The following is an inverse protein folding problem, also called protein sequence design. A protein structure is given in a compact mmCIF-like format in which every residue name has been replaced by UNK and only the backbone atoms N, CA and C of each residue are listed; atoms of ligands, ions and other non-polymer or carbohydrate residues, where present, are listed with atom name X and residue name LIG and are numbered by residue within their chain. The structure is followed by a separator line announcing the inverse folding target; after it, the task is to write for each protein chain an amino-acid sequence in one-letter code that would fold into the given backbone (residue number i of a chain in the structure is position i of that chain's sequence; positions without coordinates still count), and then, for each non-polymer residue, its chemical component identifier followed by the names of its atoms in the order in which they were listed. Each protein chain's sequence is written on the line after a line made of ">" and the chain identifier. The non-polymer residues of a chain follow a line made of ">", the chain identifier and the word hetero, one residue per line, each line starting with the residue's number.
data_IF_859429846283
#
_entry.id   IF_859429846283
#
_cell.length_a   1.000
_cell.length_b   1.000
_cell.length_c   1.000
_cell.angle_alpha   90.00
_cell.angle_beta   90.00
_cell.angle_gamma   90.00
#
_symmetry.space_group_name_H-M   'P 1'
#
loop_
_entity.id
_entity.type
_entity.pdbx_description
1 polymer ?
#
# COMPACT_ATOMS: atom_id res chain seq x y z
N UNK A 1 7.98 -2.92 9.06
CA UNK A 1 6.67 -2.85 10.22
C UNK A 1 6.63 -0.98 10.66
N UNK A 2 7.27 -1.11 11.99
CA UNK A 2 7.81 0.48 12.13
C UNK A 2 7.77 1.91 11.36
N UNK A 3 8.80 1.32 10.51
CA UNK A 3 9.22 2.54 9.47
C UNK A 3 7.95 2.96 8.76
N UNK A 4 7.02 1.42 8.26
CA UNK A 4 6.05 1.91 7.57
C UNK A 4 4.81 2.60 8.03
N UNK A 5 4.80 2.19 9.64
CA UNK A 5 3.47 3.26 10.41
C UNK A 5 4.65 4.29 10.47
N UNK A 6 5.36 4.76 11.00
CA UNK A 6 6.09 6.32 10.92
C UNK A 6 5.51 6.84 9.75
N UNK A 7 5.98 6.72 8.16
CA UNK A 7 5.79 6.80 7.22
C UNK A 7 4.15 7.06 6.93
N UNK A 8 3.63 6.33 7.33
CA UNK A 8 1.80 6.08 7.36
C UNK A 8 1.31 7.41 8.23
N UNK A 9 1.65 7.49 9.41
CA UNK A 9 1.54 8.67 9.91
C UNK A 9 2.31 10.10 9.35
N UNK A 10 2.98 10.40 8.70
CA UNK A 10 3.68 10.63 8.15
C UNK A 10 2.59 11.93 7.14
N UNK A 11 1.72 10.19 6.49
CA UNK A 11 0.91 10.58 5.14
C UNK A 11 0.04 11.63 5.73
N UNK A 12 -0.59 11.13 6.82
CA UNK A 12 -1.93 11.70 7.45
C UNK A 12 -1.69 13.49 7.39
N UNK A 13 -0.27 13.85 7.85
CA UNK A 13 -0.16 15.35 7.99
C UNK A 13 -0.52 16.17 7.12
N UNK A 14 -1.06 17.33 7.46
CA UNK A 14 -1.84 18.60 6.92
C UNK A 14 -1.32 18.64 5.75
N UNK A 15 0.27 19.33 6.23
CA UNK A 15 0.76 19.51 5.95
C UNK A 15 1.47 19.03 3.82
N UNK A 16 0.69 17.23 4.39
CA UNK A 16 1.56 16.56 2.35
C UNK A 16 0.65 16.98 1.94
N UNK A 17 -0.94 16.87 2.30
CA UNK A 17 -1.89 16.92 1.88
C UNK A 17 -1.88 17.38 0.29
N UNK A 18 -1.44 18.48 -0.33
CA UNK A 18 -1.30 19.23 -1.24
C UNK A 18 -0.19 18.48 -2.22
N UNK A 19 0.89 17.30 -1.80
CA UNK A 19 1.45 16.92 -2.68
C UNK A 19 0.89 15.85 -2.75
N UNK A 20 0.47 15.36 -1.90
CA UNK A 20 -0.24 13.60 -1.91
C UNK A 20 -1.49 14.03 -3.06
N UNK A 21 -2.33 15.36 -3.24
CA UNK A 21 -3.26 14.97 -4.41
C UNK A 21 -2.64 15.08 -5.93
N UNK A 22 -0.89 15.53 -6.09
CA UNK A 22 -0.46 14.69 -7.25
C UNK A 22 -0.04 13.51 -7.56
N UNK A 23 -0.40 12.40 -7.15
CA UNK A 23 -0.19 11.02 -6.80
C UNK A 23 -1.21 10.26 -7.86
N UNK A 24 -0.94 9.37 -8.49
CA UNK A 24 -1.46 9.00 -9.67
C UNK A 24 -2.91 8.33 -9.55
N UNK A 25 -3.10 7.86 -8.40
CA UNK A 25 -4.25 7.27 -7.62
C UNK A 25 -4.99 8.85 -7.83
N UNK A 26 -4.83 9.52 -7.53
CA UNK A 26 -6.30 10.94 -7.48
C UNK A 26 -6.04 11.19 -8.89
N UNK A 27 -5.14 11.33 -9.56
CA UNK A 27 -5.13 11.64 -11.35
C UNK A 27 -5.99 11.08 -12.09
N UNK A 28 -6.10 9.30 -11.60
CA UNK A 28 -6.97 8.79 -12.48
C UNK A 28 -8.90 8.96 -11.57
N UNK A 29 -8.94 9.44 -10.43
CA UNK A 29 -10.34 9.64 -10.28
C UNK A 29 -11.24 10.11 -10.74
N UNK A 30 -10.33 11.54 -11.47
CA UNK A 30 -11.48 12.29 -11.61
C UNK A 30 -12.35 12.28 -13.98
N UNK A 31 -11.25 11.03 -13.92
CA UNK A 31 -11.11 11.04 -15.79
C UNK A 31 -11.76 10.03 -16.50
N UNK A 32 -11.98 8.74 -15.60
CA UNK A 32 -12.46 7.56 -16.18
C UNK A 32 -13.63 7.03 -15.39
N UNK A 33 -14.05 7.26 -14.72
CA UNK A 33 -15.44 7.10 -13.77
C UNK A 33 -16.97 7.49 -14.44
N UNK A 34 -16.44 9.03 -14.21
CA UNK A 34 -17.74 9.39 -15.14
C UNK A 34 -18.70 9.73 -16.48
N UNK A 35 -17.53 8.65 -17.18
CA UNK A 35 -18.37 7.94 -18.59
C UNK A 35 -18.75 6.71 -18.77
N UNK A 36 -18.28 5.57 -17.69
CA UNK A 36 -18.43 3.91 -17.57
C UNK A 36 -19.80 4.04 -16.34
N UNK A 37 -19.75 4.48 -15.32
CA UNK A 37 -20.95 4.26 -14.21
C UNK A 37 -21.56 5.61 -13.77
N UNK A 38 -22.61 6.21 -14.37
CA UNK A 38 -23.48 6.82 -13.77
C UNK A 38 -23.57 6.44 -12.21
N UNK A 39 -23.34 7.70 -11.10
CA UNK A 39 -23.17 7.41 -10.04
C UNK A 39 -21.84 6.57 -8.92
N UNK A 40 -20.65 7.02 -9.94
CA UNK A 40 -19.32 6.41 -9.07
C UNK A 40 -19.39 7.67 -7.92
N UNK A 41 -19.48 7.05 -6.86
CA UNK A 41 -19.24 7.98 -6.12
C UNK A 41 -18.05 8.62 -5.96
N UNK A 42 -17.75 10.00 -5.93
CA UNK A 42 -16.38 10.41 -6.10
C UNK A 42 -15.94 11.02 -4.76
N UNK A 43 -15.27 10.24 -4.56
CA UNK A 43 -14.17 10.08 -3.41
C UNK A 43 -13.18 11.33 -3.47
N UNK A 44 -14.23 12.70 -2.81
CA UNK A 44 -13.03 13.39 -3.01
C UNK A 44 -11.52 13.72 -2.32
N UNK A 45 -10.82 12.97 -3.55
CA UNK A 45 -9.77 13.53 -3.12
C UNK A 45 -8.86 14.44 -2.14
N UNK A 46 -9.34 15.50 -2.23
CA UNK A 46 -8.90 16.70 -1.96
C UNK A 46 -9.11 16.71 -0.43
N UNK A 47 -10.17 15.83 0.50
CA UNK A 47 -10.39 15.75 1.65
C UNK A 47 -10.14 14.33 1.86
N UNK A 48 -9.85 13.29 1.49
CA UNK A 48 -9.31 11.73 1.93
C UNK A 48 -8.01 11.59 1.83
N UNK A 49 -7.27 12.16 1.07
CA UNK A 49 -5.88 11.68 -0.03
C UNK A 49 -5.04 11.17 0.90
N UNK A 50 -5.06 11.55 2.71
CA UNK A 50 -4.11 10.93 3.50
C UNK A 50 -4.36 9.83 3.64
N UNK A 51 -5.46 9.77 3.93
CA UNK A 51 -5.98 8.06 4.36
C UNK A 51 -6.07 7.02 3.50
N UNK A 52 -6.44 7.48 2.24
CA UNK A 52 -6.19 6.53 1.40
C UNK A 52 -4.40 6.44 0.73
N UNK A 53 -3.92 7.45 0.95
CA UNK A 53 -2.66 6.81 0.61
C UNK A 53 -1.99 6.27 1.85
N UNK A 54 -2.31 6.05 3.37
CA UNK A 54 -1.95 5.31 4.30
C UNK A 54 -2.64 3.98 4.03
N UNK A 55 -3.38 3.63 3.49
CA UNK A 55 -4.04 2.06 3.21
C UNK A 55 -3.33 1.38 2.13
N UNK A 56 -2.58 2.03 1.08
CA UNK A 56 -1.72 1.81 0.04
C UNK A 56 -0.63 1.50 0.94
N UNK A 57 0.05 1.95 1.47
CA UNK A 57 1.33 1.93 2.70
C UNK A 57 1.10 0.52 3.28
N UNK A 58 0.07 0.31 4.14
CA UNK A 58 -0.54 -0.74 4.47
C UNK A 58 -0.69 -2.18 3.73
N UNK A 59 -1.28 -1.92 2.87
CA UNK A 59 -1.86 -2.95 1.65
C UNK A 59 -0.45 -3.26 1.69
N UNK A 60 0.82 -2.32 0.85
CA UNK A 60 1.69 -3.23 0.37
C UNK A 60 2.75 -3.76 1.78
N UNK A 61 2.76 -3.76 2.79
CA UNK A 61 3.12 -3.94 3.89
C UNK A 61 2.39 -5.62 4.28
N UNK A 62 0.90 -5.40 3.60
CA UNK A 62 0.49 -6.51 3.91
C UNK A 62 1.00 -7.89 2.88
N UNK A 63 0.85 -7.16 1.94
CA UNK A 63 1.30 -8.16 1.22
C UNK A 63 2.76 -8.82 1.13
N UNK A 64 3.58 -7.73 1.37
CA UNK A 64 5.31 -8.20 1.87
C UNK A 64 4.85 -9.54 2.70
N UNK A 65 4.15 -9.11 3.78
CA UNK A 65 4.15 -10.20 5.07
C UNK A 65 3.48 -11.27 5.18
N UNK A 66 2.52 -11.65 3.84
CA UNK A 66 1.39 -12.45 3.61
C UNK A 66 2.05 -13.29 2.72
N UNK A 67 3.16 -12.79 1.63
CA UNK A 67 4.32 -13.13 1.03
C UNK A 67 5.35 -14.33 2.03
N UNK A 68 5.81 -13.20 3.04
CA UNK A 68 7.07 -13.71 3.89
C UNK A 68 6.14 -15.15 4.40
N UNK A 69 5.13 -14.69 5.25
CA UNK A 69 4.38 -15.80 5.85
C UNK A 69 4.43 -17.34 4.84
N UNK A 70 3.56 -17.10 3.83
CA UNK A 70 3.72 -18.56 2.68
C UNK A 70 5.37 -18.97 2.79
N UNK A 71 6.24 -18.60 2.43
CA UNK A 71 7.55 -18.77 2.48
C UNK A 71 7.74 -19.79 3.32
N UNK A 72 7.64 -19.22 4.46
CA UNK A 72 8.33 -19.67 5.87
C UNK A 72 6.98 -20.91 6.26
N UNK A 73 5.98 -20.97 5.48
CA UNK A 73 5.14 -22.54 6.25
C UNK A 73 6.25 -23.61 5.83
N UNK A 74 6.00 -24.75 7.02
CA UNK A 74 6.63 -25.75 7.31
C UNK A 74 7.86 -25.85 7.28
N UNK A 75 8.72 -24.56 7.57
CA UNK A 75 9.54 -24.63 8.14
C UNK A 75 10.07 -25.02 9.77
N UNK A 76 10.80 -26.09 9.69
CA UNK A 76 11.06 -27.36 10.87
C UNK A 76 12.04 -27.06 11.55
N UNK A 77 13.16 -26.62 11.18
CA UNK A 77 14.35 -26.19 11.56
C UNK A 77 15.37 -24.98 11.29
N UNK A 78 16.21 -24.64 12.23
CA UNK A 78 16.87 -23.49 11.68
C UNK A 78 17.79 -23.59 10.61
N UNK A 79 18.39 -25.00 10.60
CA UNK A 79 19.19 -25.65 9.52
C UNK A 79 18.57 -25.30 8.22
N UNK A 80 17.45 -24.95 7.70
CA UNK A 80 16.62 -24.79 6.76
C UNK A 80 16.85 -24.11 5.65
N UNK A 81 17.66 -24.12 4.36
CA UNK A 81 17.91 -23.05 3.74
C UNK A 81 17.65 -21.68 3.57
N UNK A 82 15.97 -21.84 3.73
CA UNK A 82 15.13 -20.89 4.07
C UNK A 82 15.21 -19.82 5.32
N UNK A 83 16.13 -20.28 6.19
CA UNK A 83 16.46 -19.58 7.46
C UNK A 83 17.65 -18.53 7.25
N UNK A 84 18.36 -18.43 6.22
CA UNK A 84 19.09 -17.63 5.48
C UNK A 84 18.74 -16.73 4.76
N UNK A 85 17.65 -16.85 4.38
CA UNK A 85 17.15 -16.08 3.53
C UNK A 85 15.54 -14.94 4.79
N UNK A 86 15.22 -15.42 5.48
CA UNK A 86 14.53 -15.40 6.98
C UNK A 86 15.81 -14.03 7.53
N UNK A 87 16.79 -14.26 8.16
CA UNK A 87 17.40 -13.32 8.73
C UNK A 87 18.98 -13.03 8.32
N UNK A 88 19.05 -13.11 6.77
CA UNK A 88 19.93 -12.33 5.61
C UNK A 88 19.00 -11.20 5.43
N UNK A 89 19.73 -11.02 3.86
CA UNK A 89 19.30 -9.79 2.92
C UNK A 89 18.03 -8.75 3.27
N UNK A 90 18.35 -8.47 4.32
CA UNK A 90 17.36 -6.86 4.32
C UNK A 90 17.29 -6.01 3.64
N UNK A 91 18.59 -5.50 2.91
CA UNK A 91 18.44 -4.45 2.00
C UNK A 91 17.16 -4.94 0.57
N UNK A 92 17.08 -6.61 0.31
CA UNK A 92 16.44 -6.84 -0.39
C UNK A 92 14.67 -6.53 0.21
N UNK A 93 14.91 -6.90 1.02
CA UNK A 93 13.24 -6.69 2.00
C UNK A 93 12.93 -5.64 1.98
N UNK A 94 13.68 -4.82 1.89
CA UNK A 94 13.25 -3.44 2.23
C UNK A 94 12.90 -2.78 0.48
N UNK A 95 14.15 -3.42 -0.79
CA UNK A 95 13.21 -2.91 -1.76
C UNK A 95 11.92 -3.81 -2.27
N UNK A 96 11.63 -4.63 -2.29
CA UNK A 96 10.34 -5.58 -2.40
C UNK A 96 9.34 -4.58 -1.93
N UNK A 97 9.37 -4.62 -0.49
CA UNK A 97 8.25 -3.59 0.17
C UNK A 97 8.44 -2.18 -0.21
N UNK A 98 9.39 -1.34 -0.70
CA UNK A 98 8.91 -0.16 -1.33
C UNK A 98 8.57 -0.50 -2.87
N UNK A 99 8.99 -1.09 -3.88
CA UNK A 99 8.55 -1.72 -5.10
C UNK A 99 7.26 -2.39 -4.74
N UNK A 100 6.22 -2.86 -3.88
CA UNK A 100 4.85 -3.25 -3.70
C UNK A 100 4.09 -1.86 -3.42
N UNK A 101 4.83 -1.18 -2.80
CA UNK A 101 4.58 0.49 -2.33
C UNK A 101 4.78 1.31 -3.10
N UNK A 102 5.48 1.57 -3.99
CA UNK A 102 5.16 2.24 -4.89
C UNK A 102 4.38 1.63 -6.43
N UNK A 103 4.08 0.41 -6.28
CA UNK A 103 3.36 -0.39 -7.41
C UNK A 103 1.50 0.24 -6.85
N UNK A 104 1.39 0.09 -5.19
CA UNK A 104 0.21 0.60 -4.57
C UNK A 104 -0.54 1.41 -4.81
N UNK A 105 0.81 2.79 -5.29
CA UNK A 105 0.06 4.55 -5.50
C UNK A 105 -0.21 3.90 -7.48
N UNK A 106 -0.19 3.46 -7.82
CA UNK A 106 -0.83 3.28 -9.44
C UNK A 106 -2.23 2.61 -9.58
N UNK A 107 -2.73 1.77 -8.50
CA UNK A 107 -3.98 1.31 -8.29
C UNK A 107 -4.96 2.41 -7.77
N UNK A 108 -5.97 2.22 -9.38
CA UNK A 108 -6.98 3.45 -9.02
C UNK A 108 -7.78 3.37 -7.78
N UNK A 109 -9.04 4.45 -7.84
CA UNK A 109 -9.94 3.92 -6.26
C UNK A 109 -11.08 3.46 -6.88
N UNK A 110 -11.27 3.15 -7.95
CA UNK A 110 -12.08 2.64 -8.00
C UNK A 110 -12.60 1.24 -7.21
N UNK A 111 -13.24 1.54 -6.07
CA UNK A 111 -13.56 0.26 -5.05
C UNK A 111 -12.15 0.07 -4.21
N UNK A 112 -11.09 0.45 -4.47
CA UNK A 112 -10.14 0.22 -3.73
C UNK A 112 -10.20 0.05 -1.81
N UNK A 113 -10.80 1.76 -1.48
CA UNK A 113 -11.13 2.31 -0.68
C UNK A 113 -12.13 1.59 0.48
N UNK A 114 -13.29 1.28 -0.25
CA UNK A 114 -14.27 0.47 0.49
C UNK A 114 -13.90 -1.23 0.84
N UNK A 115 -13.23 -1.68 -0.38
CA UNK A 115 -12.28 -3.58 0.07
C UNK A 115 -11.71 -3.07 1.00
N UNK A 116 -10.96 -2.55 1.05
CA UNK A 116 -10.09 -2.10 1.78
C UNK A 116 -10.21 -1.39 3.73
N UNK A 117 -11.45 -0.93 3.84
CA UNK A 117 -12.26 -0.80 4.84
C UNK A 117 -12.77 -1.57 5.17
N UNK A 118 -12.74 -3.12 5.14
CA UNK A 118 -13.05 -4.13 5.60
C UNK A 118 -12.67 -5.04 6.10
N UNK A 119 -10.86 -4.55 5.55
CA UNK A 119 -10.07 -5.48 5.94
C UNK A 119 -9.49 -4.95 7.31
#
# INVERSE_FOLDING_TARGET
>A
LLLGAIVGAIMLAPGLQDFLQKVPFCANSTSTAGHLIPNSDTIDCSSAVGYLAVYRICFALCCFFALWAVLMVGVRSSKDSRSALQNGFWGIKFMIVTGIAIGAFFIPETGFGPAWMWV
#
